data_IF_597429536083
#
_entry.id   IF_597429536083
#
_cell.length_a   1.000
_cell.length_b   1.000
_cell.length_c   1.000
_cell.angle_alpha   90.00
_cell.angle_beta   90.00
_cell.angle_gamma   90.00
#
_symmetry.space_group_name_H-M   'P 1'
#
loop_
_entity.id
_entity.type
_entity.pdbx_description
1 polymer ?
#
# COMPACT_ATOMS: atom_id res chain seq x y z
N UNK A 1 6.38 28.89 10.45
CA UNK A 1 5.44 27.78 9.37
C UNK A 1 6.04 27.92 8.01
N UNK A 2 6.27 26.80 7.17
CA UNK A 2 6.63 26.87 5.90
C UNK A 2 5.88 27.51 4.76
N UNK A 3 6.94 27.76 3.98
CA UNK A 3 6.08 28.68 2.84
C UNK A 3 5.22 28.29 1.27
N UNK A 4 5.18 26.36 1.92
CA UNK A 4 4.89 25.64 1.07
C UNK A 4 4.53 24.20 1.69
N UNK A 5 3.19 23.42 0.98
CA UNK A 5 2.55 22.03 1.54
C UNK A 5 2.66 21.31 1.01
N UNK A 6 2.63 19.54 1.19
CA UNK A 6 2.33 18.76 0.25
C UNK A 6 1.04 18.23 1.06
N UNK A 7 0.42 18.10 -0.06
CA UNK A 7 -0.82 17.07 -0.47
C UNK A 7 -0.78 15.60 -0.96
N UNK A 8 -1.26 14.93 0.07
CA UNK A 8 -1.41 13.62 -0.72
C UNK A 8 -2.30 13.52 -0.71
N UNK A 9 -2.80 12.01 -1.97
CA UNK A 9 -3.94 11.91 -2.36
C UNK A 9 -3.83 10.39 -2.59
N UNK A 10 -5.03 9.61 -1.92
CA UNK A 10 -4.76 8.12 -2.16
C UNK A 10 -6.25 8.05 -3.39
N UNK A 11 -5.61 7.21 -4.34
CA UNK A 11 -6.93 6.36 -4.87
C UNK A 11 -7.20 5.03 -4.71
N UNK A 12 -8.05 4.41 -4.31
CA UNK A 12 -8.45 2.66 -3.83
C UNK A 12 -9.28 1.87 -4.18
N UNK A 13 -9.44 0.77 -4.67
CA UNK A 13 -10.62 -0.19 -5.17
C UNK A 13 -10.44 -0.45 -7.03
N UNK A 14 -11.84 0.13 -6.84
CA UNK A 14 -12.21 0.34 -8.57
C UNK A 14 -11.57 1.73 -9.12
N UNK A 15 -11.91 3.10 -8.74
CA UNK A 15 -11.21 3.62 -9.18
C UNK A 15 -9.96 3.87 -8.79
N UNK A 16 -9.23 3.23 -8.35
CA UNK A 16 -7.57 3.37 -8.63
C UNK A 16 -6.93 2.06 -9.02
N UNK A 17 -7.63 1.27 -9.31
CA UNK A 17 -7.86 0.36 -10.34
C UNK A 17 -7.90 0.76 -11.70
N UNK A 18 -9.03 1.50 -12.25
CA UNK A 18 -9.49 2.53 -13.08
C UNK A 18 -7.65 3.48 -13.28
N UNK A 19 -7.57 4.56 -12.30
CA UNK A 19 -6.48 5.32 -12.38
C UNK A 19 -5.20 4.97 -13.24
N UNK A 20 -4.96 3.33 -12.05
CA UNK A 20 -3.59 2.51 -12.85
C UNK A 20 -3.38 2.69 -14.25
N UNK A 21 -4.60 2.39 -15.49
CA UNK A 21 -4.63 2.22 -16.89
C UNK A 21 -4.12 3.82 -17.30
N UNK A 22 -4.42 5.07 -16.87
CA UNK A 22 -3.79 6.33 -16.92
C UNK A 22 -2.63 6.47 -17.39
N UNK A 23 -1.83 7.69 -18.12
CA UNK A 23 -0.56 8.17 -17.96
C UNK A 23 -0.20 8.99 -16.80
N UNK A 24 0.98 9.04 -15.85
CA UNK A 24 1.49 9.93 -14.82
C UNK A 24 0.50 11.38 -15.11
N UNK A 25 0.35 12.11 -16.40
CA UNK A 25 0.05 13.17 -17.12
C UNK A 25 -1.37 13.21 -16.67
N UNK A 26 -1.97 12.59 -17.03
CA UNK A 26 -3.32 12.36 -16.78
C UNK A 26 -4.16 12.12 -15.67
N UNK A 27 -2.90 11.44 -14.98
CA UNK A 27 -3.59 10.92 -13.71
C UNK A 27 -3.79 12.38 -12.61
N UNK A 28 -2.54 13.14 -12.89
CA UNK A 28 -2.38 14.31 -12.37
C UNK A 28 -3.33 15.64 -12.78
N UNK A 29 -3.76 15.42 -13.74
CA UNK A 29 -4.29 16.66 -14.44
C UNK A 29 -6.17 16.37 -13.82
N UNK A 30 -6.32 15.09 -13.75
CA UNK A 30 -7.39 14.92 -13.08
C UNK A 30 -7.27 14.73 -11.82
N UNK A 31 -6.42 14.61 -10.75
CA UNK A 31 -6.62 15.01 -9.55
C UNK A 31 -7.09 16.46 -9.24
N UNK A 32 -5.84 16.99 -9.87
CA UNK A 32 -5.66 18.67 -9.84
C UNK A 32 -7.62 19.47 -10.16
N UNK A 33 -7.86 18.51 -11.24
CA UNK A 33 -9.21 19.24 -11.43
C UNK A 33 -10.11 18.56 -10.16
N UNK A 34 -10.36 17.98 -10.36
CA UNK A 34 -11.27 17.71 -8.88
C UNK A 34 -10.73 18.45 -7.56
N UNK A 35 -9.83 18.45 -7.28
CA UNK A 35 -8.62 19.09 -5.92
C UNK A 35 -9.36 21.05 -6.14
N UNK A 36 -9.53 20.96 -7.55
CA UNK A 36 -9.83 22.71 -8.10
C UNK A 36 -11.92 22.42 -7.46
N UNK A 37 -11.97 21.67 -7.80
CA UNK A 37 -13.40 21.47 -7.75
C UNK A 37 -13.79 21.57 -6.17
N UNK A 38 -13.21 21.02 -5.22
CA UNK A 38 -13.10 20.91 -3.70
C UNK A 38 -13.39 22.55 -3.35
N UNK A 39 -11.53 22.85 -3.52
CA UNK A 39 -10.70 23.58 -3.44
C UNK A 39 -10.20 24.94 -4.48
N UNK A 40 -11.50 25.85 -4.37
CA UNK A 40 -11.61 26.48 -6.02
C UNK A 40 -10.24 27.58 -6.36
N UNK A 41 -9.57 27.58 -7.33
CA UNK A 41 -8.01 28.49 -7.48
C UNK A 41 -6.89 27.63 -6.92
N UNK A 42 -7.10 26.26 -6.31
CA UNK A 42 -5.97 25.42 -5.61
C UNK A 42 -5.23 24.99 -7.00
N UNK A 43 -5.39 24.87 -8.37
CA UNK A 43 -4.84 24.52 -9.01
C UNK A 43 -3.47 25.88 -9.62
N UNK A 44 -3.82 27.06 -9.47
CA UNK A 44 -2.72 28.33 -9.51
C UNK A 44 -1.68 27.92 -8.71
N UNK A 45 -1.65 27.12 -7.40
CA UNK A 45 -0.88 26.47 -6.50
C UNK A 45 -0.25 25.52 -6.40
N UNK A 46 -0.39 24.51 -7.71
CA UNK A 46 0.58 23.23 -8.02
C UNK A 46 1.53 23.91 -8.68
N UNK A 47 2.41 23.00 -7.71
CA UNK A 47 4.24 23.51 -8.27
C UNK A 47 4.56 22.32 -8.78
N UNK A 48 4.48 21.20 -8.28
CA UNK A 48 4.72 19.81 -8.30
C UNK A 48 3.83 18.60 -8.26
N UNK A 49 4.63 18.43 -9.03
CA UNK A 49 3.23 16.51 -8.76
C UNK A 49 4.12 15.30 -9.31
N UNK A 50 3.70 14.43 -7.91
CA UNK A 50 4.47 13.03 -8.83
C UNK A 50 3.26 11.77 -8.35
N UNK A 51 2.93 10.75 -9.31
CA UNK A 51 2.05 10.08 -9.23
C UNK A 51 2.92 8.57 -8.94
N UNK A 52 2.38 7.61 -8.30
CA UNK A 52 2.84 6.30 -8.56
C UNK A 52 1.63 5.27 -8.93
N UNK A 53 1.39 4.29 -9.85
CA UNK A 53 0.00 3.37 -9.72
C UNK A 53 0.88 1.99 -9.59
N UNK A 54 1.37 1.86 -7.97
CA UNK A 54 1.70 0.54 -7.14
C UNK A 54 0.93 -0.56 -7.93
N UNK A 55 0.13 -0.96 -8.43
CA UNK A 55 -0.26 -2.03 -9.01
C UNK A 55 0.26 -2.31 -10.52
N UNK A 56 0.98 -1.57 -10.78
CA UNK A 56 1.58 -1.54 -12.15
C UNK A 56 3.43 -1.39 -11.67
N UNK A 57 3.64 -1.30 -10.38
CA UNK A 57 5.54 -1.03 -10.03
C UNK A 57 5.74 -2.75 -10.14
N UNK A 58 6.87 -2.96 -10.50
CA UNK A 58 7.27 -4.32 -10.94
C UNK A 58 7.31 -4.97 -9.79
N UNK A 59 7.84 -4.72 -8.53
CA UNK A 59 8.12 -5.23 -7.22
C UNK A 59 6.80 -5.56 -6.77
N UNK A 60 6.00 -4.56 -6.36
CA UNK A 60 5.18 -4.25 -5.43
C UNK A 60 3.58 -5.21 -6.09
N UNK A 61 2.96 -5.23 -7.38
CA UNK A 61 2.40 -5.61 -8.07
C UNK A 61 0.52 -5.25 -7.34
N UNK A 62 0.41 -3.65 -6.31
CA UNK A 62 -0.26 -3.51 -5.25
C UNK A 62 0.10 -2.96 -4.31
N UNK A 63 -0.67 -2.38 -3.25
CA UNK A 63 -0.42 -1.02 -2.14
C UNK A 63 0.05 -2.50 -1.13
N UNK A 64 -1.33 -2.74 -0.73
CA UNK A 64 -1.23 -3.80 0.53
C UNK A 64 -2.24 -4.81 0.59
N UNK A 65 -2.08 -5.19 1.20
CA UNK A 65 -2.96 -6.61 1.29
C UNK A 65 -4.66 -6.09 1.88
N UNK A 66 -4.91 -6.94 1.22
CA UNK A 66 -6.64 -6.86 1.27
C UNK A 66 -7.59 -7.89 0.95
N UNK A 67 -7.94 -8.88 2.19
CA UNK A 67 -8.38 -10.20 2.01
C UNK A 67 -10.01 -9.86 1.07
N UNK A 68 -10.63 -10.30 0.60
CA UNK A 68 -11.80 -10.63 0.45
C UNK A 68 -12.93 -11.32 1.91
N UNK A 69 -14.09 -11.14 1.60
CA UNK A 69 -14.69 -12.29 2.79
C UNK A 69 -13.83 -13.82 2.77
N UNK A 70 -13.93 -14.14 3.97
CA UNK A 70 -13.80 -15.40 4.22
C UNK A 70 -12.35 -16.31 4.25
N UNK A 71 -11.60 -15.04 3.27
CA UNK A 71 -9.86 -15.30 2.63
C UNK A 71 -9.42 -15.76 4.45
N UNK A 72 -9.35 -14.74 5.24
CA UNK A 72 -8.67 -14.58 6.76
C UNK A 72 -8.92 -16.06 7.46
N UNK A 73 -10.71 -16.37 7.50
CA UNK A 73 -10.97 -17.35 8.56
C UNK A 73 -9.86 -19.02 7.87
N UNK A 74 -10.15 -18.79 6.15
CA UNK A 74 -9.44 -20.26 5.17
C UNK A 74 -8.58 -20.25 5.49
N UNK A 75 -7.42 -19.15 5.31
CA UNK A 75 -6.31 -19.11 4.99
C UNK A 75 -5.24 -18.84 5.96
N UNK A 76 -5.45 -18.10 7.03
CA UNK A 76 -4.72 -17.44 7.96
C UNK A 76 -3.32 -18.50 8.38
N UNK A 77 -3.85 -19.54 8.65
CA UNK A 77 -2.98 -20.19 9.45
C UNK A 77 -1.34 -20.62 8.44
N UNK A 78 -2.39 -20.88 7.13
CA UNK A 78 -1.71 -21.92 5.95
C UNK A 78 -0.55 -20.50 5.27
N UNK A 79 -0.78 -19.16 5.50
CA UNK A 79 -0.17 -17.92 4.90
C UNK A 79 1.45 -17.90 5.60
N UNK A 80 0.92 -18.19 7.30
CA UNK A 80 2.07 -18.13 8.08
C UNK A 80 2.68 -19.18 8.63
N UNK A 81 2.14 -20.49 7.79
CA UNK A 81 2.80 -22.08 8.06
C UNK A 81 4.03 -21.80 7.24
N UNK A 82 5.47 -22.53 7.82
CA UNK A 82 6.82 -22.80 7.15
C UNK A 82 6.89 -23.69 6.28
N UNK A 83 7.09 -23.66 5.11
CA UNK A 83 7.47 -24.98 4.72
C UNK A 83 9.09 -25.59 4.22
N UNK A 84 9.27 -26.47 5.35
CA UNK A 84 10.54 -27.18 5.21
C UNK A 84 11.60 -25.70 6.10
N UNK A 85 12.45 -25.32 5.47
CA UNK A 85 13.48 -23.85 5.50
C UNK A 85 12.83 -22.94 5.16
N UNK A 86 12.10 -22.87 4.49
CA UNK A 86 11.51 -21.01 3.91
C UNK A 86 10.02 -20.40 5.20
N UNK A 87 10.45 -19.71 5.25
CA UNK A 87 9.68 -18.89 6.23
C UNK A 87 8.99 -17.55 5.40
N UNK A 88 7.66 -17.33 5.69
CA UNK A 88 7.09 -16.32 5.31
C UNK A 88 7.14 -14.93 6.29
N UNK A 89 7.40 -14.03 5.81
CA UNK A 89 7.33 -13.12 6.63
C UNK A 89 6.66 -11.66 5.86
N UNK A 90 5.98 -10.18 6.12
CA UNK A 90 5.19 -9.65 5.57
C UNK A 90 4.19 -9.03 6.13
N UNK A 91 3.73 -7.82 6.11
CA UNK A 91 2.36 -7.64 6.48
C UNK A 91 1.41 -7.91 6.36
N UNK A 92 1.48 -8.85 5.47
CA UNK A 92 0.39 -9.84 4.87
C UNK A 92 -0.25 -11.13 6.09
N UNK A 93 1.47 -11.44 6.32
CA UNK A 93 1.56 -12.20 7.52
C UNK A 93 0.99 -11.91 8.99
N UNK A 94 0.54 -10.52 9.39
CA UNK A 94 0.50 -10.17 10.28
C UNK A 94 -0.68 -9.64 11.03
N UNK A 95 -1.31 -9.44 12.04
CA UNK A 95 -2.38 -8.75 12.42
C UNK A 95 -2.17 -7.48 12.35
N UNK A 96 -1.24 -6.55 12.03
CA UNK A 96 -1.40 -5.03 11.11
C UNK A 96 -1.11 -5.50 10.04
N UNK A 97 -1.69 -6.01 9.08
CA UNK A 97 -1.50 -5.95 7.75
C UNK A 97 -2.06 -4.66 7.17
N UNK A 98 -1.37 -4.43 6.54
CA UNK A 98 -1.23 -3.00 5.36
C UNK A 98 -0.45 -1.83 6.11
N UNK A 99 0.34 -2.24 7.32
CA UNK A 99 1.16 -1.22 7.78
C UNK A 99 2.86 -1.78 7.64
N UNK A 100 3.39 -0.86 7.98
CA UNK A 100 4.96 -1.08 8.23
C UNK A 100 4.88 -2.14 9.54
N UNK A 101 4.04 -1.80 10.67
CA UNK A 101 4.15 -2.60 11.83
C UNK A 101 3.75 -3.77 11.50
N UNK A 102 3.35 -4.43 10.83
CA UNK A 102 3.46 -5.48 10.19
C UNK A 102 4.19 -6.46 9.45
N UNK A 103 4.98 -5.30 9.12
CA UNK A 103 6.17 -6.12 8.34
C UNK A 103 6.77 -6.51 9.23
N UNK A 104 7.10 -5.29 10.65
CA UNK A 104 8.30 -5.39 11.74
C UNK A 104 8.05 -6.67 12.57
N UNK A 105 6.87 -7.12 12.52
CA UNK A 105 6.24 -8.03 13.08
C UNK A 105 6.56 -9.05 12.98
N UNK A 106 6.61 -9.15 11.80
CA UNK A 106 6.35 -10.74 11.42
C UNK A 106 7.91 -10.72 10.60
N UNK A 107 8.78 -10.30 10.43
CA UNK A 107 9.75 -10.01 10.44
C UNK A 107 10.81 -10.66 11.40
N UNK A 108 10.43 -9.67 12.81
CA UNK A 108 10.94 -10.83 14.10
C UNK A 108 10.33 -11.93 14.36
N UNK A 109 9.08 -12.03 14.22
CA UNK A 109 8.71 -13.49 15.08
C UNK A 109 9.33 -14.55 13.73
N UNK A 110 9.62 -14.25 12.61
CA UNK A 110 10.73 -15.06 11.38
C UNK A 110 11.75 -15.10 11.78
N UNK A 111 12.68 -14.61 12.32
CA UNK A 111 13.90 -14.56 12.64
C UNK A 111 13.83 -14.99 14.10
N UNK A 112 13.11 -14.93 14.86
CA UNK A 112 13.20 -15.90 16.06
C UNK A 112 12.73 -16.85 16.20
N UNK A 113 11.93 -17.22 15.00
CA UNK A 113 11.77 -18.69 14.72
C UNK A 113 12.95 -19.54 14.04
N UNK A 114 13.54 -18.79 12.99
CA UNK A 114 15.23 -19.04 12.48
C UNK A 114 15.96 -19.71 13.39
N UNK A 115 16.19 -18.71 13.86
CA UNK A 115 17.51 -18.62 15.44
C UNK A 115 17.17 -19.54 16.50
N UNK A 116 15.80 -20.39 16.27
CA UNK A 116 15.52 -21.31 17.57
C UNK A 116 15.30 -20.68 18.60
N UNK A 117 15.57 -19.33 19.07
CA UNK A 117 14.79 -18.75 20.10
C UNK A 117 13.06 -18.75 19.68
N UNK A 118 12.31 -19.73 20.65
CA UNK A 118 11.11 -19.65 20.83
C UNK A 118 10.40 -17.91 21.38
N UNK A 119 9.48 -17.88 21.05
CA UNK A 119 8.57 -16.68 21.38
C UNK A 119 9.28 -15.61 21.99
#
# INVERSE_FOLDING_TARGET
PGRAGVLLVYTMGDPGAAFTSLTDAHRIQDVAAQLDRIYPGSRAHLRHAVTVAWAREQYTGGTYTAYAPGQVTRFWRELRRPIGRIHFAGEHTDAFTGYMEGALRSGVRVARAIAGTGP
#
